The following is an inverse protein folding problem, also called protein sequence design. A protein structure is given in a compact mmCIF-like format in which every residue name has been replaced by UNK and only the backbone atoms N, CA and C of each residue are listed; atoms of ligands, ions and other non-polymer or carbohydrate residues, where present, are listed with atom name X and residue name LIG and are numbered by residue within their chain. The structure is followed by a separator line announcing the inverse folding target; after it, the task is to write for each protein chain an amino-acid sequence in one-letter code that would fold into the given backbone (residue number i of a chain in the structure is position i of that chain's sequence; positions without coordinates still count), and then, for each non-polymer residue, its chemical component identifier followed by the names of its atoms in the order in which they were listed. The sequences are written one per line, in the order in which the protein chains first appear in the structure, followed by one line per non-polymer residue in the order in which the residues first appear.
data_IF_265274545059
#
_entry.id   IF_265274545059
#
_cell.length_a   1.000
_cell.length_b   1.000
_cell.length_c   1.000
_cell.angle_alpha   90.00
_cell.angle_beta   90.00
_cell.angle_gamma   90.00
#
_symmetry.space_group_name_H-M   'P 1'
#
loop_
_entity.id
_entity.type
_entity.pdbx_description
1 polymer ?
#
# COMPACT_ATOMS: atom_id res chain seq x y z
N UNK A 1 36.83 -25.63 6.03
CA UNK A 1 37.81 -24.68 6.92
C UNK A 1 37.15 -24.82 8.53
N UNK A 2 36.08 -24.58 8.43
CA UNK A 2 35.42 -24.68 9.84
C UNK A 2 34.82 -26.21 9.93
N UNK A 3 34.57 -26.69 8.96
CA UNK A 3 33.91 -28.30 8.90
C UNK A 3 34.90 -28.94 9.09
N UNK A 4 35.90 -28.52 8.61
CA UNK A 4 37.67 -29.33 9.46
C UNK A 4 37.95 -29.39 10.50
N UNK A 5 37.42 -28.22 11.30
CA UNK A 5 37.48 -28.09 12.51
C UNK A 5 36.56 -28.69 13.04
N UNK A 6 35.71 -29.06 12.96
CA UNK A 6 35.03 -29.73 14.27
C UNK A 6 33.74 -28.66 14.35
N UNK A 7 33.62 -27.76 13.46
CA UNK A 7 32.61 -26.57 13.76
C UNK A 7 31.49 -26.33 13.25
N UNK A 8 31.15 -27.30 12.40
CA UNK A 8 29.70 -27.64 11.66
C UNK A 8 28.22 -26.77 11.89
N UNK A 9 28.64 -26.61 13.40
CA UNK A 9 27.15 -25.52 13.71
C UNK A 9 27.52 -24.35 13.51
N UNK A 10 28.86 -23.77 12.85
CA UNK A 10 29.02 -22.64 13.03
C UNK A 10 28.33 -21.88 12.08
N UNK A 11 28.11 -20.54 12.19
CA UNK A 11 27.41 -19.53 10.89
C UNK A 11 27.45 -18.55 10.92
N UNK A 12 27.74 -18.38 9.43
CA UNK A 12 28.63 -16.90 8.80
C UNK A 12 27.20 -15.94 8.79
N UNK A 13 28.24 -14.50 9.17
CA UNK A 13 27.42 -13.50 9.65
C UNK A 13 27.67 -12.76 8.31
N UNK A 14 27.04 -12.21 7.51
CA UNK A 14 27.45 -10.94 7.13
C UNK A 14 26.89 -9.57 7.39
N UNK A 15 27.50 -8.72 7.13
CA UNK A 15 27.45 -7.10 8.02
C UNK A 15 28.22 -6.35 7.39
N UNK A 16 27.72 -5.13 8.05
CA UNK A 16 27.82 -3.71 7.02
C UNK A 16 28.02 -3.22 5.76
N UNK A 17 27.08 -1.88 5.95
CA UNK A 17 26.32 -1.43 4.87
C UNK A 17 25.52 -1.94 3.76
N UNK A 18 24.93 -3.43 4.42
CA UNK A 18 24.18 -4.01 3.57
C UNK A 18 22.82 -3.32 3.15
N UNK A 19 22.35 -3.43 1.86
CA UNK A 19 21.53 -2.90 1.46
C UNK A 19 20.68 -3.98 0.52
N UNK A 20 19.08 -4.00 0.22
CA UNK A 20 18.42 -5.05 -0.56
C UNK A 20 18.80 -5.65 -1.92
N UNK A 21 19.15 -4.68 -2.48
CA UNK A 21 20.21 -5.04 -3.93
C UNK A 21 21.21 -5.94 -3.66
N UNK A 22 22.05 -4.96 -2.71
CA UNK A 22 23.39 -5.93 -1.96
C UNK A 22 23.47 -7.16 -1.83
N UNK A 23 22.36 -7.69 -0.99
CA UNK A 23 21.70 -9.20 -0.56
C UNK A 23 21.21 -9.85 -1.37
N UNK A 24 20.64 -9.25 -2.31
CA UNK A 24 20.11 -9.66 -4.11
C UNK A 24 21.50 -10.44 -4.70
N UNK A 25 22.22 -9.38 -4.86
CA UNK A 25 23.44 -9.92 -5.39
C UNK A 25 24.50 -11.13 -4.97
N UNK A 26 24.50 -10.77 -3.55
CA UNK A 26 25.18 -11.65 -2.82
C UNK A 26 24.27 -13.40 -2.82
N UNK A 27 22.87 -13.21 -3.16
CA UNK A 27 22.66 -14.60 -3.27
C UNK A 27 22.52 -15.12 -4.69
N UNK A 28 22.38 -14.09 -5.33
CA UNK A 28 22.36 -15.10 -6.99
C UNK A 28 23.65 -14.98 -7.53
N UNK A 29 24.90 -14.55 -6.64
CA UNK A 29 26.58 -15.15 -6.16
C UNK A 29 26.41 -16.40 -5.95
N UNK A 30 25.45 -17.24 -5.23
CA UNK A 30 25.76 -18.33 -4.09
C UNK A 30 26.51 -18.24 -2.97
N UNK A 31 26.43 -17.00 -2.30
CA UNK A 31 27.30 -16.69 -1.73
C UNK A 31 26.61 -17.72 -0.12
N UNK A 32 27.61 -18.44 0.70
CA UNK A 32 26.97 -19.02 1.39
C UNK A 32 27.32 -18.31 2.71
N UNK A 33 25.76 -17.98 3.20
CA UNK A 33 25.65 -16.63 4.06
C UNK A 33 24.69 -17.26 5.18
N UNK A 34 24.82 -17.28 6.43
CA UNK A 34 23.44 -18.00 7.06
C UNK A 34 22.85 -16.80 7.50
N UNK A 35 22.91 -15.66 7.78
CA UNK A 35 22.29 -14.73 8.58
C UNK A 35 23.25 -13.20 8.00
N UNK A 36 22.33 -12.53 7.69
CA UNK A 36 22.48 -10.59 7.08
C UNK A 36 21.98 -9.93 8.44
N UNK A 37 23.31 -9.04 8.66
CA UNK A 37 23.32 -8.00 9.41
C UNK A 37 22.97 -6.75 8.91
N UNK A 38 21.90 -6.32 8.65
CA UNK A 38 21.28 -4.33 8.05
C UNK A 38 20.83 -3.47 9.27
N UNK A 39 21.36 -2.72 9.23
CA UNK A 39 21.20 -1.79 9.78
C UNK A 39 20.63 -0.40 9.25
N UNK A 40 21.50 0.79 9.35
CA UNK A 40 20.86 1.87 8.51
C UNK A 40 20.01 2.08 7.35
N UNK A 41 20.92 1.16 6.47
CA UNK A 41 19.58 0.79 5.36
C UNK A 41 18.43 0.36 5.01
N UNK A 42 17.84 -0.53 6.43
CA UNK A 42 16.92 -1.10 6.67
C UNK A 42 15.90 -0.02 7.11
N UNK A 43 16.41 0.85 8.51
CA UNK A 43 15.94 1.77 9.68
C UNK A 43 15.38 2.83 8.70
N UNK A 44 16.38 3.42 7.92
CA UNK A 44 15.84 4.59 7.29
C UNK A 44 15.35 4.65 5.84
N UNK A 45 15.14 3.63 5.30
CA UNK A 45 14.32 2.95 4.07
C UNK A 45 15.32 3.81 3.40
N UNK A 46 16.56 3.69 2.47
CA UNK A 46 17.15 4.86 1.95
C UNK A 46 16.43 4.49 0.81
N UNK A 47 16.25 3.57 -0.03
CA UNK A 47 15.32 3.96 -1.64
C UNK A 47 14.29 4.48 -1.36
N UNK A 48 13.53 4.65 -0.53
CA UNK A 48 12.08 5.34 0.10
C UNK A 48 11.95 6.22 1.09
N UNK A 49 13.28 6.94 1.79
CA UNK A 49 13.12 7.29 3.19
C UNK A 49 11.88 7.81 3.32
N UNK A 50 11.16 8.81 2.91
CA UNK A 50 10.12 9.80 2.86
C UNK A 50 8.68 9.09 2.27
N UNK A 51 7.56 8.86 2.88
CA UNK A 51 6.09 8.73 2.24
C UNK A 51 4.97 10.50 1.72
N UNK A 52 6.01 10.43 0.64
CA UNK A 52 4.67 11.82 0.38
C UNK A 52 3.64 12.16 0.50
N UNK A 53 3.23 13.46 0.99
CA UNK A 53 1.67 13.86 1.85
C UNK A 53 1.77 14.47 0.70
N UNK A 54 -0.28 14.59 0.61
CA UNK A 54 -0.34 16.21 0.16
C UNK A 54 -1.81 16.03 0.78
N UNK A 55 -2.31 17.26 1.20
CA UNK A 55 -3.95 17.91 1.51
C UNK A 55 -4.24 19.17 0.74
N UNK A 56 -5.31 18.42 -0.30
CA UNK A 56 -5.83 19.70 -1.04
C UNK A 56 -7.39 20.06 -0.05
N UNK A 57 -8.13 20.93 -0.59
CA UNK A 57 -9.62 21.03 -1.19
C UNK A 57 -9.90 20.54 -1.81
N UNK A 58 -10.86 19.42 -1.83
CA UNK A 58 -12.06 18.78 -2.83
C UNK A 58 -13.34 18.84 -3.02
N UNK A 59 -13.92 19.20 -1.93
CA UNK A 59 -14.86 19.57 -1.58
C UNK A 59 -15.55 20.52 -0.40
N UNK A 60 -16.91 21.33 -0.74
CA UNK A 60 -17.02 21.76 0.89
C UNK A 60 -18.67 21.73 0.83
N UNK A 61 -19.07 21.88 2.14
CA UNK A 61 -20.41 22.03 2.30
C UNK A 61 -21.28 23.47 2.23
N UNK A 62 -22.08 23.69 1.81
CA UNK A 62 -22.89 24.97 1.99
C UNK A 62 -24.74 24.69 1.75
N UNK A 63 -25.23 24.97 2.44
CA UNK A 63 -26.94 24.63 2.62
C UNK A 63 -26.70 23.44 2.63
N UNK A 64 -26.22 22.49 3.19
CA UNK A 64 -26.24 21.42 3.59
C UNK A 64 -25.98 20.27 1.95
N UNK A 65 -25.66 21.03 0.72
CA UNK A 65 -25.29 20.64 -0.62
C UNK A 65 -22.99 20.58 -0.29
N UNK A 66 -23.31 19.18 -0.96
CA UNK A 66 -21.84 19.16 -1.09
C UNK A 66 -21.29 19.68 -2.67
N UNK A 67 -20.38 20.92 -2.55
CA UNK A 67 -19.93 21.56 -3.59
C UNK A 67 -18.67 20.95 -3.99
N UNK A 68 -18.39 20.46 -5.17
CA UNK A 68 -16.98 19.63 -5.52
C UNK A 68 -16.36 20.92 -5.74
N UNK A 69 -14.96 21.24 -5.50
CA UNK A 69 -13.84 21.86 -5.95
C UNK A 69 -12.52 21.38 -6.78
N UNK A 70 -11.59 22.10 -6.97
CA UNK A 70 -10.85 21.53 -7.65
C UNK A 70 -10.09 22.76 -7.60
N UNK A 71 -8.47 22.95 -7.52
CA UNK A 71 -7.18 23.57 -7.77
C UNK A 71 -6.50 23.19 -8.80
N UNK A 72 -6.87 24.17 -9.86
CA UNK A 72 -6.11 23.92 -11.14
C UNK A 72 -4.35 24.24 -11.20
N UNK A 73 -3.92 23.24 -11.59
CA UNK A 73 -2.59 23.47 -12.31
C UNK A 73 -2.04 22.94 -13.25
N UNK A 74 -0.71 23.85 -13.87
CA UNK A 74 -0.28 23.61 -14.98
C UNK A 74 -0.07 22.02 -15.30
N UNK A 75 0.65 21.36 -13.89
CA UNK A 75 0.85 20.45 -14.02
C UNK A 75 -0.16 19.11 -13.77
N UNK A 76 -0.94 18.29 -14.72
CA UNK A 76 -1.98 17.68 -14.69
C UNK A 76 -2.17 16.79 -13.64
N UNK A 77 -0.97 15.94 -13.58
CA UNK A 77 -0.70 15.46 -12.37
C UNK A 77 -0.97 15.89 -10.94
N UNK A 78 -1.09 17.04 -10.65
CA UNK A 78 -1.22 18.19 -9.39
C UNK A 78 -2.70 18.61 -9.37
N UNK A 79 -3.45 18.36 -10.84
CA UNK A 79 -4.83 18.36 -10.76
C UNK A 79 -5.69 17.34 -9.63
N UNK A 80 -6.33 18.08 -8.77
CA UNK A 80 -6.81 17.06 -7.90
C UNK A 80 -8.62 16.49 -8.07
N UNK A 81 -9.00 15.54 -8.17
CA UNK A 81 -9.90 15.07 -8.26
C UNK A 81 -11.16 15.31 -7.20
N UNK A 82 -12.44 16.40 -7.73
CA UNK A 82 -12.85 17.28 -7.16
C UNK A 82 -14.56 16.01 -6.52
N UNK A 83 -14.85 16.33 -5.36
CA UNK A 83 -16.13 15.90 -4.76
C UNK A 83 -15.14 15.44 -3.44
N UNK A 84 -16.45 14.62 -2.71
CA UNK A 84 -16.12 14.01 -1.71
C UNK A 84 -16.57 12.79 -1.76
N UNK A 85 -15.20 11.75 -1.74
CA UNK A 85 -14.75 10.63 -2.15
C UNK A 85 -14.48 9.66 -1.39
N UNK A 86 -14.67 8.45 -1.31
CA UNK A 86 -14.23 7.05 -1.09
C UNK A 86 -13.48 6.35 -1.42
N UNK A 87 -12.85 5.30 -0.88
CA UNK A 87 -11.66 4.39 -1.93
C UNK A 87 -11.77 3.30 -1.83
N UNK A 88 -11.98 2.28 -2.90
CA UNK A 88 -12.78 0.98 -2.09
C UNK A 88 -11.55 0.05 -3.02
N UNK A 89 -10.96 -0.87 -2.60
CA UNK A 89 -10.50 -2.18 -2.84
C UNK A 89 -11.53 -3.19 -3.15
N UNK A 90 -11.36 -3.96 -4.42
CA UNK A 90 -12.17 -5.26 -5.24
C UNK A 90 -10.65 -6.58 -4.66
N UNK A 91 -11.70 -7.12 -4.43
CA UNK A 91 -11.38 -8.76 -4.28
C UNK A 91 -11.91 -9.58 -4.80
N UNK A 92 -11.17 -10.70 -5.82
CA UNK A 92 -11.87 -11.60 -6.09
C UNK A 92 -12.29 -13.21 -5.38
N UNK A 93 -13.55 -13.15 -5.27
CA UNK A 93 -13.97 -14.07 -4.47
C UNK A 93 -13.50 -15.88 -4.28
N UNK A 94 -12.80 -15.97 -5.47
CA UNK A 94 -12.15 -17.22 -5.45
C UNK A 94 -10.88 -17.23 -4.69
N UNK A 95 -10.08 -16.53 -5.25
CA UNK A 95 -8.28 -16.05 -4.67
C UNK A 95 -8.24 -15.29 -3.65
N UNK A 96 -9.28 -14.75 -3.11
CA UNK A 96 -9.62 -13.69 -2.25
C UNK A 96 -7.95 -12.38 -2.47
N UNK A 97 -7.36 -12.48 -3.95
CA UNK A 97 -6.46 -11.63 -3.69
C UNK A 97 -6.98 -10.38 -4.88
N UNK A 98 -6.32 -9.34 -4.30
CA UNK A 98 -6.78 -7.97 -5.33
C UNK A 98 -6.86 -7.47 -6.58
N UNK A 99 -7.90 -7.27 -6.98
CA UNK A 99 -8.21 -7.13 -8.81
C UNK A 99 -7.73 -6.12 -8.82
N UNK A 100 -8.08 -4.63 -8.16
CA UNK A 100 -7.97 -3.12 -8.32
C UNK A 100 -8.48 -2.60 -7.28
N UNK A 101 -8.54 -0.89 -7.22
CA UNK A 101 -8.62 -0.23 -6.63
C UNK A 101 -9.70 0.88 -7.34
N UNK A 102 -10.59 1.07 -6.51
CA UNK A 102 -11.52 2.57 -7.18
C UNK A 102 -11.93 4.12 -6.62
N UNK A 103 -11.68 5.02 -6.76
CA UNK A 103 -11.79 6.23 -6.28
C UNK A 103 -13.34 6.79 -7.19
N UNK A 104 -14.18 6.74 -6.30
CA UNK A 104 -15.38 7.04 -6.34
C UNK A 104 -16.12 8.13 -5.62
N UNK A 105 -17.62 8.81 -5.80
CA UNK A 105 -18.18 9.59 -4.73
C UNK A 105 -18.83 8.73 -3.59
N UNK A 106 -18.71 9.71 -2.77
CA UNK A 106 -18.91 8.49 -1.42
C UNK A 106 -20.55 8.03 -1.34
N UNK A 107 -21.50 8.33 -1.59
CA UNK A 107 -22.97 8.19 -2.03
C UNK A 107 -23.04 7.35 -3.23
N UNK A 108 -22.42 7.25 -4.39
CA UNK A 108 -21.71 6.38 -5.07
C UNK A 108 -22.18 4.43 -4.84
N UNK A 109 -23.44 3.81 -5.29
CA UNK A 109 -23.50 3.08 -5.05
C UNK A 109 -22.79 1.99 -6.02
N UNK A 110 -22.12 0.87 -5.23
CA UNK A 110 -20.98 -0.08 -5.91
C UNK A 110 -21.62 -1.34 -6.36
N UNK A 111 -22.32 -1.80 -7.63
CA UNK A 111 -23.10 -3.33 -8.01
C UNK A 111 -21.89 -4.35 -7.45
N UNK A 112 -23.17 -5.17 -7.05
CA UNK A 112 -22.16 -6.80 -6.25
C UNK A 112 -22.13 -8.01 -7.69
N UNK A 113 -22.79 -7.48 -8.74
CA UNK A 113 -22.68 -8.53 -9.95
C UNK A 113 -21.39 -8.06 -10.83
N UNK A 114 -21.18 -6.90 -11.78
CA UNK A 114 -20.08 -6.63 -12.54
C UNK A 114 -19.80 -5.05 -12.16
N UNK A 115 -18.79 -4.67 -12.64
CA UNK A 115 -18.18 -3.40 -12.62
C UNK A 115 -17.17 -3.25 -13.44
N UNK A 116 -16.67 -2.07 -14.14
CA UNK A 116 -15.94 -1.68 -15.23
C UNK A 116 -15.11 -0.35 -14.60
N UNK A 117 -13.93 -0.74 -14.00
CA UNK A 117 -12.98 0.21 -13.76
C UNK A 117 -11.94 0.73 -14.80
N UNK A 118 -11.65 1.95 -15.54
CA UNK A 118 -10.76 2.68 -16.05
C UNK A 118 -9.66 3.23 -15.48
N UNK A 119 -8.87 3.46 -16.33
CA UNK A 119 -7.72 3.93 -15.64
C UNK A 119 -7.99 5.51 -16.37
N UNK A 120 -7.59 6.39 -14.82
CA UNK A 120 -8.09 7.63 -15.33
C UNK A 120 -7.26 8.76 -16.37
N UNK A 121 -6.46 7.89 -16.37
CA UNK A 121 -5.21 8.88 -17.48
C UNK A 121 -5.35 8.55 -19.25
N UNK A 122 -5.53 6.71 -18.94
CA UNK A 122 -5.51 6.05 -20.18
C UNK A 122 -7.38 5.77 -20.27
N UNK A 123 -8.73 6.23 -20.38
CA UNK A 123 -9.56 5.70 -19.87
C UNK A 123 -9.96 4.76 -21.43
N UNK A 124 -9.15 4.44 -22.27
CA UNK A 124 -9.34 3.65 -23.09
C UNK A 124 -8.82 2.06 -22.70
N UNK A 125 -8.02 2.18 -21.38
CA UNK A 125 -7.75 0.83 -20.58
C UNK A 125 -9.16 0.61 -19.68
N UNK A 126 -9.85 -0.41 -19.63
CA UNK A 126 -10.70 -0.71 -18.97
C UNK A 126 -10.61 -2.33 -18.93
N UNK A 127 -11.07 -2.63 -17.48
CA UNK A 127 -11.12 -3.91 -16.60
C UNK A 127 -12.65 -4.40 -16.21
N UNK A 128 -13.47 -4.81 -16.76
CA UNK A 128 -14.47 -5.84 -16.22
C UNK A 128 -13.86 -6.70 -15.04
N UNK A 129 -14.76 -6.40 -14.12
CA UNK A 129 -14.90 -7.35 -13.09
C UNK A 129 -15.54 -7.78 -12.72
N UNK A 130 -15.93 -9.02 -12.73
CA UNK A 130 -17.66 -10.03 -11.82
C UNK A 130 -16.72 -10.99 -10.86
N UNK A 131 -17.76 -11.04 -10.00
CA UNK A 131 -17.46 -12.22 -8.83
C UNK A 131 -16.42 -11.91 -8.07
N UNK A 132 -16.82 -10.90 -7.33
CA UNK A 132 -15.90 -9.79 -5.98
C UNK A 132 -16.79 -9.66 -4.95
N UNK A 133 -15.68 -9.46 -4.14
CA UNK A 133 -16.28 -8.21 -2.54
C UNK A 133 -15.41 -7.12 -2.48
N UNK A 134 -15.47 -5.88 -1.97
CA UNK A 134 -15.13 -4.96 -2.22
C UNK A 134 -14.46 -4.39 -0.49
N UNK A 135 -14.01 -3.92 -0.11
CA UNK A 135 -13.72 -2.84 1.70
C UNK A 135 -13.49 -1.74 0.79
N UNK A 136 -14.14 -0.76 1.67
CA UNK A 136 -13.68 0.54 1.77
C UNK A 136 -12.77 0.29 2.29
N UNK A 137 -11.00 1.56 2.20
CA UNK A 137 -9.70 1.24 2.81
C UNK A 137 -9.81 2.55 3.70
N UNK A 138 -10.55 3.46 3.46
CA UNK A 138 -10.40 4.63 4.37
C UNK A 138 -10.85 4.43 6.01
N UNK A 139 -10.57 4.79 7.06
CA UNK A 139 -10.58 4.69 8.19
C UNK A 139 -11.03 5.82 9.16
N UNK A 140 -12.03 5.82 9.73
CA UNK A 140 -12.38 7.92 10.68
C UNK A 140 -11.17 7.32 11.58
N UNK A 141 -10.51 8.50 11.47
CA UNK A 141 -9.49 8.75 12.94
C UNK A 141 -9.82 9.81 14.25
N UNK A 142 -10.48 10.35 13.66
CA UNK A 142 -11.61 11.52 14.55
C UNK A 142 -12.96 11.41 13.93
N UNK A 143 -13.67 11.67 15.06
CA UNK A 143 -15.42 11.32 14.94
C UNK A 143 -15.74 12.36 15.98
N UNK A 144 -16.88 13.82 15.38
CA UNK A 144 -16.90 14.68 16.06
C UNK A 144 -15.63 15.11 17.21
N UNK A 145 -14.92 15.37 16.95
CA UNK A 145 -13.40 16.12 17.63
C UNK A 145 -13.09 15.15 18.71
N UNK A 146 -13.19 13.52 18.33
CA UNK A 146 -13.00 12.56 19.31
C UNK A 146 -12.14 11.54 18.33
N UNK A 147 -11.35 11.14 19.11
CA UNK A 147 -10.19 10.30 17.93
C UNK A 147 -10.62 9.26 18.91
N UNK A 148 -10.89 8.46 17.32
CA UNK A 148 -11.80 6.72 17.53
C UNK A 148 -10.50 5.83 17.06
N UNK A 149 -9.62 5.96 16.43
CA UNK A 149 -8.26 5.11 15.99
C UNK A 149 -7.69 4.91 17.30
N UNK A 150 -7.64 3.33 17.48
CA UNK A 150 -6.86 2.41 18.27
C UNK A 150 -5.64 1.94 17.23
N UNK A 151 -4.18 2.56 18.07
CA UNK A 151 -3.17 2.49 17.93
C UNK A 151 -2.92 0.84 17.89
N UNK A 152 -2.13 0.40 16.96
CA UNK A 152 -2.07 -1.39 16.74
C UNK A 152 -0.59 -1.46 17.74
N UNK A 153 -0.22 -2.34 18.43
CA UNK A 153 1.03 -2.77 18.90
C UNK A 153 1.74 -2.87 17.55
N UNK A 154 2.98 -3.08 17.80
CA UNK A 154 3.91 -3.55 16.45
C UNK A 154 3.71 -5.01 16.06
N UNK A 155 3.84 -5.62 16.57
CA UNK A 155 3.12 -7.07 16.23
C UNK A 155 2.10 -7.03 15.79
N UNK A 156 0.70 -6.60 16.10
CA UNK A 156 -0.27 -6.40 15.27
C UNK A 156 -0.43 -5.33 14.06
N UNK A 157 0.21 -4.33 13.56
CA UNK A 157 0.97 -3.80 12.64
C UNK A 157 1.69 -5.28 11.43
N UNK A 158 2.41 -5.86 12.14
CA UNK A 158 3.48 -6.68 11.41
C UNK A 158 2.37 -7.72 10.70
N UNK A 159 1.75 -8.18 11.77
CA UNK A 159 0.61 -9.23 11.09
C UNK A 159 0.07 -8.75 10.08
N UNK A 160 -0.65 -7.60 10.39
CA UNK A 160 -1.66 -6.50 9.52
C UNK A 160 -0.86 -7.13 7.72
N UNK A 161 0.60 -6.34 8.29
CA UNK A 161 1.26 -6.08 6.57
C UNK A 161 0.95 -7.23 5.82
N UNK A 162 1.86 -8.61 7.22
CA UNK A 162 1.68 -9.97 5.97
C UNK A 162 -0.06 -9.92 5.47
N UNK A 163 -0.35 -10.34 6.45
CA UNK A 163 -2.26 -10.28 5.74
C UNK A 163 -2.54 -9.25 4.08
N UNK A 164 -2.05 -8.38 4.49
CA UNK A 164 -2.18 -7.20 3.29
C UNK A 164 -1.43 -7.91 2.04
N UNK A 165 -0.12 -8.12 2.06
CA UNK A 165 0.84 -8.72 1.19
C UNK A 165 0.48 -9.94 0.28
N UNK A 166 -0.17 -10.88 1.00
CA UNK A 166 -0.72 -11.96 0.98
C UNK A 166 -2.30 -12.04 -0.25
N UNK A 167 -3.00 -10.70 0.20
CA UNK A 167 -3.64 -10.19 -0.22
C UNK A 167 -2.96 -9.38 -2.45
N UNK A 168 -2.59 -8.78 -2.27
CA UNK A 168 -1.51 -8.57 -3.39
C UNK A 168 -0.54 -9.68 -4.26
N UNK A 169 0.09 -10.71 -3.42
CA UNK A 169 1.07 -11.38 -4.46
C UNK A 169 1.00 -12.49 -3.68
#
# INVERSE_FOLDING_TARGET
ALDEAGLQDCKIIASNSLSEDIIDDLLVQDAQIDIFGVGENLITSSSHPVLGGVYKVVAYEKDEQIIPTIKLSENIEKITNPGFKKLIRFYDNASNKAIGDLICLADEVIPLDAYVLFDPIAPWKKKEITNYHYKQLQRPIFVNGSCVYKVKSTEETRKFCTEQMDTIW
#
